data_IF_685684669584
#
_entry.id   IF_685684669584
#
_cell.length_a   1.000
_cell.length_b   1.000
_cell.length_c   1.000
_cell.angle_alpha   90.00
_cell.angle_beta   90.00
_cell.angle_gamma   90.00
#
_symmetry.space_group_name_H-M   'P 1'
#
loop_
_entity.id
_entity.type
_entity.pdbx_description
1 polymer ?
#
# COMPACT_ATOMS: atom_id res chain seq x y z
N UNK A 1 -25.50 4.81 0.26
CA UNK A 1 -24.37 3.95 -0.51
C UNK A 1 -23.24 3.83 0.24
N UNK A 2 -22.65 5.11 0.07
CA UNK A 2 -21.44 5.41 0.31
C UNK A 2 -20.65 4.94 1.88
N UNK A 3 -21.25 5.24 2.87
CA UNK A 3 -21.60 5.12 4.09
C UNK A 3 -21.34 3.42 4.37
N UNK A 4 -22.28 2.62 3.93
CA UNK A 4 -22.47 1.14 3.63
C UNK A 4 -21.00 0.41 3.29
N UNK A 5 -21.13 1.11 2.50
CA UNK A 5 -19.61 0.76 1.52
C UNK A 5 -18.18 0.72 2.75
N UNK A 6 -18.40 2.34 3.35
CA UNK A 6 -16.94 2.53 3.92
C UNK A 6 -17.17 1.38 5.65
N UNK A 7 -18.55 1.39 6.03
CA UNK A 7 -18.55 0.32 7.06
C UNK A 7 -17.90 -1.29 6.98
N UNK A 8 -18.67 -1.84 5.37
CA UNK A 8 -18.27 -3.05 5.39
C UNK A 8 -16.61 -3.24 5.59
N UNK A 9 -15.63 -2.08 4.57
CA UNK A 9 -14.71 -2.16 4.41
C UNK A 9 -13.96 -1.73 6.09
N UNK A 10 -14.38 -0.87 6.50
CA UNK A 10 -13.80 -1.23 8.45
C UNK A 10 -14.00 -2.38 8.73
N UNK A 11 -14.88 -3.29 8.81
CA UNK A 11 -15.38 -4.95 9.34
C UNK A 11 -14.77 -5.78 8.59
N UNK A 12 -14.37 -5.37 7.44
CA UNK A 12 -13.05 -6.19 6.61
C UNK A 12 -12.07 -6.28 7.05
N UNK A 13 -11.29 -4.95 7.16
CA UNK A 13 -9.80 -4.36 7.73
C UNK A 13 -9.83 -4.98 8.94
N UNK A 14 -10.44 -4.68 9.83
CA UNK A 14 -10.56 -5.16 11.45
C UNK A 14 -10.73 -6.81 11.73
N UNK A 15 -11.17 -7.39 10.74
CA UNK A 15 -11.31 -8.93 10.48
C UNK A 15 -9.92 -9.19 10.04
N UNK A 16 -9.64 -8.87 9.00
CA UNK A 16 -8.01 -9.18 8.64
C UNK A 16 -7.29 -9.06 9.33
N UNK A 17 -7.32 -7.74 10.17
CA UNK A 17 -6.28 -7.47 11.46
C UNK A 17 -5.89 -8.54 12.44
N UNK A 18 -7.49 -8.69 12.73
CA UNK A 18 -7.83 -9.33 13.87
C UNK A 18 -6.92 -11.22 13.79
N UNK A 19 -6.80 -11.25 12.75
CA UNK A 19 -6.30 -12.49 12.05
C UNK A 19 -5.22 -12.35 12.21
N UNK A 20 -4.86 -12.02 11.63
CA UNK A 20 -2.96 -11.19 11.64
C UNK A 20 -2.41 -11.28 12.88
N UNK A 21 -3.03 -10.65 14.08
CA UNK A 21 -2.72 -10.50 15.64
C UNK A 21 -2.64 -12.43 16.28
N UNK A 22 -3.74 -12.89 15.78
CA UNK A 22 -4.16 -14.37 15.86
C UNK A 22 -2.80 -15.31 15.16
N UNK A 23 -1.79 -14.78 14.24
CA UNK A 23 -1.21 -15.35 13.21
C UNK A 23 -2.15 -16.61 12.62
N UNK A 24 -3.44 -16.40 12.10
CA UNK A 24 -4.35 -17.00 11.88
C UNK A 24 -4.58 -16.18 10.53
N UNK A 25 -3.91 -15.42 9.50
CA UNK A 25 -3.96 -14.91 8.42
C UNK A 25 -3.68 -16.55 7.27
N UNK A 26 -4.11 -16.53 6.58
CA UNK A 26 -4.04 -17.65 5.91
C UNK A 26 -3.65 -16.91 4.43
N UNK A 27 -2.66 -17.53 4.01
CA UNK A 27 -2.29 -17.07 2.16
C UNK A 27 -2.29 -18.03 1.82
N UNK A 28 -2.16 -17.77 0.37
CA UNK A 28 -2.14 -18.99 -0.66
C UNK A 28 -1.58 -18.67 -1.78
N UNK A 29 -0.30 -19.36 -1.29
CA UNK A 29 1.10 -18.40 -2.41
C UNK A 29 1.36 -19.58 -3.60
N UNK A 30 1.23 -18.18 -4.94
CA UNK A 30 1.68 -18.97 -5.95
C UNK A 30 2.92 -17.98 -6.76
N UNK A 31 3.32 -18.59 -7.66
CA UNK A 31 3.89 -17.48 -8.46
C UNK A 31 3.43 -16.12 -9.16
N UNK A 32 3.59 -14.87 -9.63
CA UNK A 32 2.73 -13.88 -9.07
C UNK A 32 4.25 -13.00 -9.83
N UNK A 33 3.59 -12.50 -11.17
CA UNK A 33 4.11 -10.88 -10.96
C UNK A 33 3.92 -9.48 -11.03
N UNK A 34 4.53 -9.27 -9.26
CA UNK A 34 3.88 -8.30 -8.91
C UNK A 34 4.03 -7.12 -9.70
N UNK A 35 4.81 -6.94 -10.80
CA UNK A 35 4.68 -5.69 -10.99
C UNK A 35 3.28 -5.51 -12.37
N UNK A 36 2.76 -6.97 -13.00
CA UNK A 36 1.56 -7.24 -13.37
C UNK A 36 0.08 -6.74 -12.27
N UNK A 37 0.38 -6.93 -11.21
CA UNK A 37 -1.09 -7.02 -10.30
C UNK A 37 -0.82 -4.96 -10.03
N UNK A 38 0.49 -4.40 -9.98
CA UNK A 38 0.72 -3.19 -9.53
C UNK A 38 0.02 -2.04 -11.06
N UNK A 39 0.39 -2.52 -12.22
CA UNK A 39 -0.17 -2.43 -13.69
C UNK A 39 -1.92 -2.61 -13.10
N UNK A 40 -2.67 -3.57 -12.88
CA UNK A 40 -3.90 -3.54 -13.62
C UNK A 40 -4.41 -3.05 -12.22
N UNK A 41 -4.20 -2.64 -10.88
CA UNK A 41 -5.11 -2.09 -10.14
C UNK A 41 -4.50 -0.10 -10.10
N UNK A 42 -3.69 -0.21 -10.91
CA UNK A 42 -3.61 1.00 -11.42
C UNK A 42 -4.72 1.74 -12.20
N UNK A 43 -4.52 0.86 -13.45
CA UNK A 43 -6.16 1.04 -14.11
C UNK A 43 -7.16 1.12 -13.53
N UNK A 44 -7.30 0.05 -12.57
CA UNK A 44 -8.92 0.56 -11.79
C UNK A 44 -8.96 1.59 -11.27
N UNK A 45 -7.91 2.16 -10.74
CA UNK A 45 -7.51 3.96 -10.60
C UNK A 45 -8.21 4.95 -11.13
N UNK A 46 -7.51 4.39 -12.63
CA UNK A 46 -7.33 5.58 -13.92
C UNK A 46 -8.53 6.59 -13.58
N UNK A 47 -9.69 6.30 -13.86
CA UNK A 47 -10.89 7.48 -13.94
C UNK A 47 -10.85 8.08 -12.58
N UNK A 48 -10.54 7.32 -11.34
CA UNK A 48 -10.18 8.44 -9.97
C UNK A 48 -9.13 9.66 -10.05
N UNK A 49 -7.93 9.25 -10.64
CA UNK A 49 -6.36 9.80 -10.80
C UNK A 49 -7.04 10.82 -11.48
N UNK A 50 -7.61 10.58 -12.80
CA UNK A 50 -8.30 11.80 -13.65
C UNK A 50 -9.17 12.79 -13.20
N UNK A 51 -9.84 12.37 -12.30
CA UNK A 51 -11.09 13.02 -11.59
C UNK A 51 -10.53 14.73 -10.50
N UNK A 52 -9.26 13.55 -9.78
CA UNK A 52 -8.20 14.26 -8.79
C UNK A 52 -7.12 15.47 -10.06
N UNK A 53 -6.82 15.27 -11.26
CA UNK A 53 -6.22 15.72 -12.35
C UNK A 53 -4.59 15.12 -11.25
N UNK A 54 -4.66 14.07 -10.74
CA UNK A 54 -3.32 13.50 -10.32
C UNK A 54 -2.73 13.11 -11.57
N UNK A 55 -0.81 13.64 -11.59
CA UNK A 55 -0.04 12.73 -12.98
C UNK A 55 0.53 11.64 -12.22
N UNK A 56 0.70 10.58 -12.92
CA UNK A 56 0.54 9.40 -12.23
C UNK A 56 2.12 9.12 -13.15
N UNK A 57 3.27 9.01 -12.90
CA UNK A 57 4.51 7.97 -13.39
C UNK A 57 4.51 6.83 -13.14
N UNK A 58 4.92 5.87 -13.99
CA UNK A 58 5.21 4.56 -13.72
C UNK A 58 7.03 4.09 -14.34
N UNK A 59 7.29 3.01 -13.77
CA UNK A 59 8.89 2.99 -14.02
C UNK A 59 9.24 1.57 -13.48
N UNK A 60 8.99 0.37 -14.10
CA UNK A 60 9.50 -0.76 -13.44
C UNK A 60 9.14 -1.74 -14.19
N UNK A 61 10.12 -2.88 -13.72
CA UNK A 61 9.76 -4.41 -14.35
C UNK A 61 9.62 -5.37 -12.64
N UNK A 62 9.01 -6.57 -13.52
CA UNK A 62 8.37 -6.96 -12.63
C UNK A 62 9.67 -8.39 -12.52
N UNK A 63 9.19 -9.72 -11.33
CA UNK A 63 9.84 -10.36 -11.23
C UNK A 63 9.38 -11.58 -10.93
N UNK A 64 9.26 -13.05 -11.08
CA UNK A 64 8.94 -13.88 -10.38
C UNK A 64 8.77 -14.04 -8.96
N UNK A 65 8.00 -13.79 -7.99
CA UNK A 65 7.86 -13.67 -6.51
C UNK A 65 6.56 -15.04 -6.04
N UNK A 66 7.05 -16.13 -5.14
CA UNK A 66 5.96 -16.44 -4.41
C UNK A 66 4.75 -15.50 -3.18
N UNK A 67 4.09 -15.41 -4.20
CA UNK A 67 3.07 -14.68 -3.20
C UNK A 67 1.84 -14.95 -3.53
N UNK A 68 1.04 -14.03 -2.29
CA UNK A 68 -0.52 -14.33 -2.21
C UNK A 68 -0.87 -13.32 -3.22
N UNK A 69 -1.50 -13.38 -3.93
CA UNK A 69 -1.85 -12.25 -5.02
C UNK A 69 -2.84 -11.60 -4.69
N UNK A 70 -3.89 -12.21 -4.20
CA UNK A 70 -4.91 -11.18 -3.52
C UNK A 70 -4.57 -10.24 -2.17
N UNK A 71 -4.10 -11.05 -1.47
CA UNK A 71 -3.14 -10.22 0.10
C UNK A 71 -2.54 -9.31 -0.30
N UNK A 72 -1.43 -9.72 -1.91
CA UNK A 72 -0.86 -8.49 -1.98
C UNK A 72 -1.25 -7.06 -3.09
N UNK A 73 -2.36 -7.85 -3.64
CA UNK A 73 -3.51 -6.48 -4.30
C UNK A 73 -4.09 -5.57 -3.37
N UNK A 74 -4.32 -6.56 -1.99
CA UNK A 74 -5.05 -5.66 -1.38
C UNK A 74 -4.15 -4.59 -0.55
N UNK A 75 -2.43 -4.47 -0.49
CA UNK A 75 -1.61 -3.46 -0.03
C UNK A 75 -1.59 -2.95 -1.22
N UNK A 76 -1.96 -3.22 -2.58
CA UNK A 76 -1.50 -2.18 -3.42
C UNK A 76 -2.41 -1.54 -3.75
N UNK A 77 -4.01 -1.70 -3.79
CA UNK A 77 -5.03 -0.67 -3.61
C UNK A 77 -5.03 0.00 -2.49
N UNK A 78 -4.22 0.04 -0.91
CA UNK A 78 -4.44 0.75 0.01
C UNK A 78 -3.27 1.67 -0.42
N UNK A 79 -1.96 1.75 -0.87
CA UNK A 79 -0.97 2.46 -1.45
C UNK A 79 -1.68 3.55 -1.91
N UNK A 80 -2.03 2.62 -3.33
CA UNK A 80 -2.54 3.61 -4.38
C UNK A 80 -3.80 4.24 -4.03
N UNK A 81 -4.70 4.04 -3.42
CA UNK A 81 -5.82 4.36 -2.28
C UNK A 81 -5.54 5.93 -1.48
N UNK A 82 -4.48 5.73 -0.37
CA UNK A 82 -4.26 6.38 0.06
C UNK A 82 -2.95 7.52 -0.89
N UNK A 83 -2.61 7.56 -1.76
CA UNK A 83 -1.98 8.72 -2.82
C UNK A 83 -2.84 9.58 -2.94
N UNK A 84 -4.45 8.91 -3.71
CA UNK A 84 -5.20 9.72 -4.19
C UNK A 84 -6.21 10.38 -3.20
N UNK A 85 -6.25 10.01 -1.92
CA UNK A 85 -6.50 10.62 -0.65
C UNK A 85 -5.69 11.79 -0.38
N UNK A 86 -4.63 11.72 0.08
CA UNK A 86 -4.02 12.58 0.34
C UNK A 86 -2.80 13.47 -0.43
N UNK A 87 -2.44 13.32 -1.92
CA UNK A 87 -2.26 14.10 -2.55
C UNK A 87 -2.92 14.90 -2.74
N UNK A 88 -2.28 16.49 -3.48
CA UNK A 88 -3.38 17.65 -3.65
C UNK A 88 -3.83 17.11 -5.16
N UNK A 89 -5.05 18.29 -5.94
CA UNK A 89 -5.34 18.25 -6.97
C UNK A 89 -4.35 18.82 -8.03
N UNK A 90 -3.54 18.22 -8.57
CA UNK A 90 -2.88 18.17 -9.69
C UNK A 90 -1.49 17.75 -9.55
N UNK A 91 -1.28 17.42 -8.00
CA UNK A 91 -0.14 16.57 -7.72
C UNK A 91 0.54 15.42 -8.35
N UNK A 92 1.34 15.06 -7.61
CA UNK A 92 2.26 13.65 -8.81
C UNK A 92 2.17 12.31 -7.96
N UNK A 93 2.31 11.62 -8.78
CA UNK A 93 2.57 9.63 -8.04
C UNK A 93 3.79 9.15 -8.81
N UNK A 94 4.43 8.72 -7.94
CA UNK A 94 5.54 8.15 -9.13
C UNK A 94 5.10 6.45 -8.36
N UNK A 95 5.35 5.74 -9.49
CA UNK A 95 5.25 4.08 -8.45
C UNK A 95 6.27 3.47 -9.60
N UNK A 96 7.46 3.02 -9.15
CA UNK A 96 8.71 2.68 -9.76
C UNK A 96 9.08 1.08 -8.87
N UNK A 97 9.51 0.37 -9.10
CA UNK A 97 10.40 -0.79 -8.89
C UNK A 97 11.89 -0.30 -8.83
N UNK A 98 12.42 -1.46 -8.21
CA UNK A 98 14.28 -1.99 -8.34
C UNK A 98 14.35 -3.30 -7.75
N UNK A 99 14.89 -3.88 -8.06
CA UNK A 99 15.34 -5.05 -7.94
C UNK A 99 16.79 -5.60 -7.89
N UNK A 100 17.37 -6.20 -7.43
CA UNK A 100 19.00 -6.96 -7.38
C UNK A 100 18.34 -8.42 -7.29
N UNK A 101 19.69 -9.26 -7.19
CA UNK A 101 19.52 -11.05 -7.13
C UNK A 101 18.96 -11.47 -5.84
N UNK A 102 18.41 -10.71 -5.16
CA UNK A 102 18.14 -11.34 -3.13
C UNK A 102 16.52 -10.54 -2.98
N UNK A 103 16.33 -9.36 -3.66
CA UNK A 103 15.45 -8.75 -3.40
C UNK A 103 14.11 -7.86 -4.63
N UNK A 104 12.91 -7.46 -4.47
CA UNK A 104 12.78 -6.75 -4.69
C UNK A 104 11.60 -5.77 -4.85
N UNK A 105 11.76 -4.30 -4.84
CA UNK A 105 11.28 -3.52 -4.07
C UNK A 105 10.09 -2.77 -4.93
N UNK A 106 8.97 -2.27 -4.10
CA UNK A 106 8.15 -1.58 -5.06
C UNK A 106 8.25 -0.32 -4.08
N UNK A 107 8.33 1.36 -4.63
CA UNK A 107 8.46 1.87 -4.21
C UNK A 107 7.05 3.42 -4.67
N UNK A 108 6.16 3.69 -3.79
CA UNK A 108 5.56 4.36 -4.20
C UNK A 108 5.28 5.84 -3.72
N UNK A 109 5.44 6.60 -4.32
CA UNK A 109 5.91 8.44 -3.86
C UNK A 109 4.63 9.00 -4.21
N UNK A 110 4.00 9.79 -3.53
CA UNK A 110 3.64 10.97 -3.98
C UNK A 110 3.79 12.35 -3.56
N UNK A 111 3.47 13.53 -4.15
CA UNK A 111 3.54 14.65 -3.80
C UNK A 111 2.94 15.69 -2.60
N UNK A 112 3.65 16.77 -2.01
CA UNK A 112 2.93 17.14 -0.49
C UNK A 112 2.16 17.09 -0.37
N UNK A 113 1.32 16.48 0.73
CA UNK A 113 2.03 17.62 1.56
C UNK A 113 3.18 16.33 2.35
N UNK A 114 4.60 16.84 2.91
CA UNK A 114 5.30 16.29 3.86
C UNK A 114 4.92 15.63 5.50
N UNK A 115 5.32 14.56 5.50
CA UNK A 115 5.22 14.50 6.88
C UNK A 115 6.30 14.91 7.97
N UNK A 116 6.29 15.43 8.81
CA UNK A 116 7.24 15.28 10.21
C UNK A 116 8.18 13.78 10.58
N UNK A 117 8.81 13.58 10.55
CA UNK A 117 9.83 12.43 11.25
C UNK A 117 9.07 11.62 12.46
N UNK A 118 8.33 12.40 13.10
CA UNK A 118 7.59 11.62 14.12
C UNK A 118 6.31 11.46 13.61
N UNK A 119 5.77 11.68 12.61
CA UNK A 119 4.37 11.21 11.91
C UNK A 119 4.75 9.89 11.08
N UNK A 120 6.09 9.74 10.55
CA UNK A 120 6.58 8.88 9.73
C UNK A 120 6.25 7.73 10.70
N UNK A 121 7.41 7.98 11.86
CA UNK A 121 7.28 6.88 12.83
C UNK A 121 5.86 6.60 13.23
N UNK A 122 5.15 6.84 13.07
CA UNK A 122 3.90 6.45 13.78
C UNK A 122 2.59 5.91 12.67
N UNK A 123 3.11 6.07 11.45
CA UNK A 123 2.63 5.35 9.79
C UNK A 123 2.74 3.71 10.23
N UNK A 124 1.81 3.30 9.84
CA UNK A 124 1.15 1.93 10.43
C UNK A 124 0.63 1.85 11.97
N UNK A 125 0.34 2.09 12.72
CA UNK A 125 0.12 2.45 14.00
C UNK A 125 -1.44 2.29 13.78
N UNK A 126 -2.23 1.30 13.97
CA UNK A 126 -3.94 1.29 13.90
C UNK A 126 -4.49 2.42 14.31
N UNK A 127 -5.25 2.75 13.80
CA UNK A 127 -6.53 4.16 13.82
C UNK A 127 -5.43 5.72 14.29
N UNK A 128 -4.06 5.67 13.57
CA UNK A 128 -3.43 6.58 13.26
C UNK A 128 -4.02 7.37 12.00
N UNK A 129 -3.56 9.12 12.31
CA UNK A 129 -4.42 9.54 11.47
C UNK A 129 -3.12 11.19 11.60
N UNK A 130 -3.11 11.92 10.42
CA UNK A 130 -1.91 12.42 10.51
C UNK A 130 -2.78 14.11 11.11
N UNK A 131 -3.78 14.20 10.48
CA UNK A 131 -4.85 15.10 10.44
C UNK A 131 -6.18 15.05 11.12
N UNK A 132 -6.92 15.06 12.19
CA UNK A 132 -8.02 15.41 12.09
C UNK A 132 -9.09 15.73 11.66
N UNK A 133 -8.59 17.28 11.45
CA UNK A 133 -9.64 18.32 10.77
C UNK A 133 -9.51 18.34 9.23
N UNK A 134 -8.52 18.03 8.28
CA UNK A 134 -8.52 17.91 7.24
C UNK A 134 -9.14 16.45 6.74
N UNK A 135 -9.49 15.31 7.31
CA UNK A 135 -9.60 13.99 7.08
C UNK A 135 -10.98 13.94 7.44
N UNK A 136 -11.80 14.08 7.66
CA UNK A 136 -13.65 14.46 8.66
C UNK A 136 -14.16 14.23 6.92
N UNK A 137 -13.79 14.72 6.27
CA UNK A 137 -14.53 14.93 5.05
C UNK A 137 -13.74 13.53 3.87
N UNK A 138 -13.00 12.90 4.05
CA UNK A 138 -11.96 11.82 2.71
C UNK A 138 -12.25 10.72 3.06
N UNK A 139 -13.04 10.44 4.75
CA UNK A 139 -13.52 9.60 5.35
C UNK A 139 -12.51 7.88 5.39
N UNK A 140 -11.27 7.91 5.96
CA UNK A 140 -10.15 7.23 6.34
C UNK A 140 -10.17 6.76 7.03
N UNK A 141 -10.17 5.35 7.70
CA UNK A 141 -10.36 4.51 8.44
C UNK A 141 -9.16 4.33 9.76
N UNK A 142 -7.88 4.68 8.72
CA UNK A 142 -6.59 4.67 9.88
C UNK A 142 -5.75 3.18 10.25
N UNK A 143 -6.82 2.48 9.14
CA UNK A 143 -6.12 1.19 8.97
C UNK A 143 -5.87 0.50 8.14
N UNK A 144 -5.94 1.08 6.85
CA UNK A 144 -5.49 0.50 5.53
C UNK A 144 -3.84 0.51 5.43
N UNK A 145 -2.87 1.10 6.05
CA UNK A 145 -1.25 1.03 6.10
C UNK A 145 -0.98 -0.33 7.26
N UNK A 146 -1.43 -0.10 8.48
CA UNK A 146 -1.22 -0.96 9.53
C UNK A 146 -1.64 -2.43 8.97
N UNK A 147 -3.05 -2.66 8.22
CA UNK A 147 -2.83 -3.81 7.59
C UNK A 147 -2.33 -4.08 6.57
N UNK A 148 -1.94 -3.06 6.01
CA UNK A 148 -0.93 -3.36 4.55
C UNK A 148 0.33 -3.72 5.16
N UNK A 149 1.25 -3.14 6.25
CA UNK A 149 2.44 -3.45 7.10
C UNK A 149 2.21 -5.14 7.60
N UNK A 150 1.00 -5.45 7.51
CA UNK A 150 0.96 -6.85 8.25
C UNK A 150 0.77 -7.83 7.28
N UNK A 151 0.09 -7.24 6.33
CA UNK A 151 0.24 -8.56 5.14
C UNK A 151 1.20 -8.32 4.48
N UNK A 152 2.22 -7.62 4.32
CA UNK A 152 3.68 -7.31 3.73
C UNK A 152 4.43 -8.36 4.73
N UNK A 153 4.06 -8.75 5.98
CA UNK A 153 4.83 -9.53 6.59
C UNK A 153 4.21 -10.58 6.37
N UNK A 154 2.94 -11.32 6.34
CA UNK A 154 2.59 -12.64 6.71
C UNK A 154 3.29 -13.33 5.11
N UNK A 155 3.22 -11.77 4.37
CA UNK A 155 3.64 -12.13 2.64
C UNK A 155 5.25 -12.53 2.55
N UNK A 156 6.20 -12.36 3.51
CA UNK A 156 7.38 -12.78 4.12
C UNK A 156 8.32 -11.26 3.47
N UNK A 157 7.57 -10.39 3.29
CA UNK A 157 7.90 -8.78 2.79
C UNK A 157 7.90 -8.18 4.08
N UNK A 158 8.15 -6.24 3.39
CA UNK A 158 7.82 -5.59 5.17
C UNK A 158 7.38 -4.15 4.54
N UNK A 159 7.27 -3.40 4.62
CA UNK A 159 6.49 -1.86 4.60
C UNK A 159 7.11 -1.01 5.67
N UNK A 160 7.85 0.37 4.54
CA UNK A 160 8.35 0.91 5.35
C UNK A 160 7.88 2.21 4.80
N UNK A 161 8.24 3.31 5.55
CA UNK A 161 7.72 4.87 5.11
C UNK A 161 8.75 5.84 5.09
N UNK A 162 9.04 6.66 4.27
CA UNK A 162 10.01 7.68 4.46
C UNK A 162 9.49 8.67 3.67
N UNK A 163 10.44 9.93 3.58
CA UNK A 163 10.09 11.07 2.75
C UNK A 163 9.99 10.84 1.58
N UNK A 164 8.93 11.52 0.69
CA UNK A 164 9.21 11.19 -0.93
C UNK A 164 10.16 12.09 -1.28
N UNK A 165 10.98 11.76 -2.33
CA UNK A 165 11.68 12.74 -3.43
C UNK A 165 10.90 14.03 -4.02
N UNK A 166 9.61 13.68 -3.95
CA UNK A 166 8.27 14.65 -4.60
C UNK A 166 7.65 15.65 -3.64
N UNK A 167 8.19 15.03 -2.42
CA UNK A 167 8.01 16.32 -0.71
C UNK A 167 6.50 15.63 -0.05
N UNK A 168 6.13 14.63 -0.40
CA UNK A 168 5.28 13.69 0.12
C UNK A 168 5.82 12.49 1.17
N UNK A 169 5.25 12.06 0.96
CA UNK A 169 5.10 9.93 1.58
C UNK A 169 5.62 9.10 0.52
N UNK A 170 6.74 8.29 0.69
CA UNK A 170 7.32 7.58 0.14
C UNK A 170 7.23 5.98 1.21
N UNK A 171 6.15 5.11 0.28
CA UNK A 171 5.95 3.70 0.51
C UNK A 171 6.64 2.86 0.05
N UNK A 172 8.10 2.47 1.02
CA UNK A 172 9.12 1.15 0.77
C UNK A 172 8.34 0.26 0.74
N UNK A 173 7.91 -1.29 -0.20
CA UNK A 173 7.21 -2.71 -0.02
C UNK A 173 8.08 -3.13 -0.43
N UNK A 174 9.01 -4.20 0.27
CA UNK A 174 10.15 -5.12 -0.46
C UNK A 174 10.03 -6.62 -0.05
N UNK A 175 10.18 -7.11 -1.21
CA UNK A 175 10.48 -8.47 -1.09
C UNK A 175 11.55 -9.57 -1.46
N UNK A 176 11.75 -10.49 -0.32
CA UNK A 176 12.79 -11.43 -0.80
C UNK A 176 12.71 -12.27 -2.41
N UNK A 177 13.38 -12.47 -3.36
CA UNK A 177 13.28 -13.10 -4.27
C UNK A 177 13.03 -14.75 -4.30
N UNK A 178 14.04 -15.29 -3.33
CA UNK A 178 13.91 -16.55 -2.86
C UNK A 178 13.30 -16.70 -1.32
N UNK A 179 12.55 -17.37 -1.35
CA UNK A 179 10.90 -16.99 -0.44
C UNK A 179 11.06 -18.78 -0.16
N UNK A 180 11.52 -19.85 -0.70
CA UNK A 180 11.46 -21.26 -1.63
C UNK A 180 12.36 -22.14 -0.53
N UNK A 181 12.81 -20.75 1.10
CA UNK A 181 13.30 -21.85 2.11
C UNK A 181 12.64 -21.85 3.32
N UNK A 182 11.41 -21.52 3.87
CA UNK A 182 11.11 -21.37 5.02
C UNK A 182 9.67 -21.87 5.29
N UNK A 183 8.62 -22.64 4.22
CA UNK A 183 7.68 -23.12 4.57
C UNK A 183 7.72 -24.66 4.43
N UNK A 184 7.92 -25.15 5.17
CA UNK A 184 7.79 -26.90 5.46
C UNK A 184 7.29 -26.90 7.06
#
# INVERSE_FOLDING_TARGET
>A
LRQVSSLKKLTQDLGDLAQADAQQLTCYFSDVNPWDVVLQEVENFKSTLEQHQLELSLAGEGAALSLDRDRFKQIIVNLIGNCVRYTEQGGKIHIHTQQNAQQWTLYVDDSPFGLSDEQLARLGERFYRVDDSRTRSTGGTGLGLALSCQLAQALGGSLKFEHSPLGGLRCVLTFPKNLNAKQK
#
